data_IF_682215026379
#
_entry.id   IF_682215026379
#
_cell.length_a   1.000
_cell.length_b   1.000
_cell.length_c   1.000
_cell.angle_alpha   90.00
_cell.angle_beta   90.00
_cell.angle_gamma   90.00
#
_symmetry.space_group_name_H-M   'P 1'
#
loop_
_entity.id
_entity.type
_entity.pdbx_description
1 polymer ?
#
# COMPACT_ATOMS: atom_id res chain seq x y z
N UNK A 1 17.98 -32.64 -47.32
CA UNK A 1 19.58 -32.50 -46.36
C UNK A 1 18.94 -31.72 -46.01
N UNK A 2 18.86 -32.27 -44.60
CA UNK A 2 18.34 -31.57 -43.26
C UNK A 2 18.49 -30.64 -42.59
N UNK A 3 18.34 -29.62 -42.64
CA UNK A 3 18.90 -28.43 -41.70
C UNK A 3 18.81 -28.95 -39.75
N UNK A 4 19.47 -28.46 -39.20
CA UNK A 4 19.75 -28.70 -38.10
C UNK A 4 18.93 -27.64 -36.91
N UNK A 5 17.96 -27.46 -36.60
CA UNK A 5 17.40 -26.81 -35.36
C UNK A 5 18.87 -26.58 -34.05
N UNK A 6 18.68 -25.69 -33.74
CA UNK A 6 19.35 -24.92 -32.50
C UNK A 6 18.33 -25.34 -31.00
N UNK A 7 18.63 -26.44 -30.75
CA UNK A 7 18.84 -26.76 -29.72
C UNK A 7 19.07 -25.47 -28.23
N UNK A 8 17.62 -24.88 -27.99
CA UNK A 8 17.93 -24.21 -27.00
C UNK A 8 18.21 -24.88 -25.53
N UNK A 9 19.44 -24.47 -25.04
CA UNK A 9 19.95 -24.97 -23.60
C UNK A 9 18.95 -24.59 -22.43
N UNK A 10 18.36 -25.71 -21.84
CA UNK A 10 17.54 -25.35 -20.55
C UNK A 10 18.32 -24.70 -19.76
N UNK A 11 17.40 -23.42 -19.00
CA UNK A 11 18.19 -22.55 -17.73
C UNK A 11 17.68 -23.07 -16.82
N UNK A 12 18.66 -23.23 -15.60
CA UNK A 12 18.06 -23.98 -14.17
C UNK A 12 17.39 -23.32 -13.47
N UNK A 13 16.13 -23.56 -13.15
CA UNK A 13 15.33 -22.99 -12.67
C UNK A 13 15.56 -23.48 -10.98
N UNK A 14 16.02 -22.29 -10.43
CA UNK A 14 15.57 -21.53 -9.30
C UNK A 14 14.78 -22.30 -8.58
N UNK A 15 14.49 -23.34 -7.84
CA UNK A 15 13.53 -23.69 -7.04
C UNK A 15 13.48 -22.99 -6.18
N UNK A 16 12.66 -21.85 -6.24
CA UNK A 16 11.78 -21.31 -4.81
C UNK A 16 11.15 -22.33 -3.82
N UNK A 17 11.87 -22.34 -2.24
CA UNK A 17 11.56 -23.07 -0.88
C UNK A 17 10.47 -22.61 -1.19
N UNK A 18 9.59 -22.58 -1.52
CA UNK A 18 8.23 -22.53 -0.97
C UNK A 18 8.13 -23.44 -0.04
N UNK A 19 8.77 -23.03 1.61
CA UNK A 19 8.47 -23.75 2.95
C UNK A 19 6.73 -23.63 3.25
N UNK A 20 6.42 -24.94 2.28
CA UNK A 20 4.66 -24.70 2.81
C UNK A 20 4.76 -24.96 4.32
N UNK A 21 4.21 -24.22 5.69
CA UNK A 21 3.94 -24.18 6.86
C UNK A 21 3.13 -25.32 7.27
N UNK A 22 3.61 -26.21 7.40
CA UNK A 22 2.78 -27.21 8.08
C UNK A 22 1.96 -27.17 9.07
N UNK A 23 0.58 -26.96 8.82
CA UNK A 23 -0.36 -26.39 9.42
C UNK A 23 -0.41 -27.54 10.52
N UNK A 24 0.25 -27.33 11.85
CA UNK A 24 -0.05 -27.80 12.79
C UNK A 24 -1.34 -28.22 13.54
N UNK A 25 -1.16 -29.33 12.97
CA UNK A 25 -2.79 -29.94 14.16
C UNK A 25 -2.39 -30.23 15.31
N UNK A 26 -2.57 -28.60 16.23
CA UNK A 26 -2.89 -28.58 17.14
C UNK A 26 -4.24 -28.27 17.30
N UNK A 27 -5.23 -29.12 18.42
CA UNK A 27 -6.30 -28.75 18.93
C UNK A 27 -6.88 -26.79 18.50
N UNK A 28 -8.68 -27.22 18.70
CA UNK A 28 -8.76 -25.58 18.06
C UNK A 28 -8.76 -25.04 19.89
N UNK A 29 -8.06 -24.69 19.68
CA UNK A 29 -7.40 -23.76 21.11
C UNK A 29 -8.02 -22.57 21.05
N UNK A 30 -9.12 -21.89 21.96
CA UNK A 30 -9.18 -21.15 22.25
C UNK A 30 -8.42 -19.70 22.11
N UNK A 31 -8.90 -18.88 21.03
CA UNK A 31 -7.63 -17.98 21.03
C UNK A 31 -6.76 -17.07 22.16
N UNK A 32 -5.72 -16.99 21.96
CA UNK A 32 -4.41 -16.33 22.93
C UNK A 32 -4.84 -15.35 23.03
N UNK A 33 -4.37 -14.56 24.54
CA UNK A 33 -5.23 -13.76 24.66
C UNK A 33 -4.30 -12.40 24.09
N UNK A 34 -4.98 -11.09 23.62
CA UNK A 34 -4.04 -9.80 23.27
C UNK A 34 -2.55 -9.84 23.61
N UNK A 35 -2.76 -9.74 25.01
CA UNK A 35 -1.50 -9.75 25.00
C UNK A 35 0.14 -10.83 25.29
N UNK A 36 -0.68 -11.54 25.13
CA UNK A 36 0.62 -12.71 24.31
C UNK A 36 1.06 -12.86 23.01
N UNK A 37 0.70 -11.42 22.12
CA UNK A 37 1.29 -11.53 21.28
C UNK A 37 2.61 -10.94 20.96
N UNK A 38 3.40 -11.58 20.40
CA UNK A 38 4.77 -10.96 20.16
C UNK A 38 5.15 -9.90 19.81
N UNK A 39 6.02 -9.58 20.18
CA UNK A 39 6.61 -7.96 19.34
C UNK A 39 7.48 -7.91 20.07
N UNK A 40 7.82 -6.06 20.01
CA UNK A 40 8.54 -5.45 21.19
C UNK A 40 8.15 -4.32 22.24
N UNK A 41 8.64 -5.10 23.47
CA UNK A 41 7.80 -4.13 24.40
C UNK A 41 8.76 -2.75 24.92
N UNK A 42 8.43 -1.79 25.27
CA UNK A 42 8.79 -0.43 25.68
C UNK A 42 9.10 -0.66 26.74
N UNK A 43 10.18 0.19 27.26
CA UNK A 43 11.24 0.39 28.46
C UNK A 43 9.96 0.80 29.63
N UNK A 44 9.62 0.33 30.60
CA UNK A 44 8.65 0.63 31.47
C UNK A 44 6.97 0.83 31.41
N UNK A 45 6.91 0.62 30.30
CA UNK A 45 5.56 0.76 29.74
C UNK A 45 5.15 1.68 29.00
N UNK A 46 6.55 2.77 28.66
CA UNK A 46 6.47 3.86 27.59
C UNK A 46 6.00 3.73 26.09
N UNK A 47 6.64 2.64 25.93
CA UNK A 47 6.24 2.30 24.70
C UNK A 47 7.41 2.36 23.76
N UNK A 48 7.30 2.06 22.57
CA UNK A 48 8.79 1.95 21.36
C UNK A 48 8.62 3.20 20.67
N UNK A 49 8.26 4.12 20.87
CA UNK A 49 8.36 5.46 20.05
C UNK A 49 9.54 5.80 19.85
N UNK A 50 10.72 5.81 20.74
CA UNK A 50 12.19 6.04 21.18
C UNK A 50 13.01 5.00 20.06
N UNK A 51 12.50 4.09 19.44
CA UNK A 51 13.00 3.56 18.56
C UNK A 51 12.88 4.31 16.96
N UNK A 52 12.30 5.48 16.73
CA UNK A 52 11.83 6.38 16.04
C UNK A 52 12.54 7.33 15.76
N UNK A 53 13.24 8.10 17.05
CA UNK A 53 13.79 9.40 17.31
C UNK A 53 15.28 9.40 16.29
N UNK A 54 15.29 10.58 15.38
CA UNK A 54 16.70 10.37 15.11
C UNK A 54 17.88 10.59 15.88
N UNK A 55 18.89 9.83 15.33
CA UNK A 55 20.21 9.88 16.14
C UNK A 55 20.17 8.87 17.46
N UNK A 56 18.72 8.70 18.14
CA UNK A 56 19.06 7.58 19.32
C UNK A 56 17.93 5.97 18.74
N UNK A 57 17.08 6.10 18.28
CA UNK A 57 16.42 5.03 17.80
C UNK A 57 17.01 3.97 16.46
N UNK A 58 17.28 3.05 16.15
CA UNK A 58 17.64 2.12 15.06
C UNK A 58 16.61 2.19 13.94
N UNK A 59 15.78 2.86 13.89
CA UNK A 59 14.29 2.95 13.20
C UNK A 59 14.47 4.23 12.33
N UNK A 60 13.87 4.42 11.40
CA UNK A 60 13.41 5.67 10.67
C UNK A 60 11.74 5.77 9.77
N UNK A 61 10.99 6.69 10.04
CA UNK A 61 10.17 6.97 9.40
C UNK A 61 10.01 7.09 8.35
N UNK A 62 11.41 7.31 7.47
CA UNK A 62 11.50 7.44 6.08
C UNK A 62 11.81 5.89 5.47
N UNK A 63 12.18 5.24 6.46
CA UNK A 63 12.40 3.27 6.11
C UNK A 63 11.55 2.45 7.02
N UNK A 64 10.17 2.75 7.02
CA UNK A 64 9.65 1.62 7.39
C UNK A 64 9.13 0.56 7.12
N UNK A 65 10.11 -0.16 5.99
CA UNK A 65 10.00 -1.37 5.23
C UNK A 65 11.05 -1.87 5.81
N UNK A 66 11.91 -1.59 6.50
CA UNK A 66 13.39 -2.29 6.63
C UNK A 66 12.81 -2.25 8.16
N UNK A 67 12.64 -1.59 8.95
CA UNK A 67 11.69 -1.31 10.31
C UNK A 67 10.77 -2.54 10.32
N UNK A 68 9.84 -2.79 9.60
CA UNK A 68 8.99 -3.99 8.67
C UNK A 68 10.09 -5.55 9.19
N UNK A 69 10.38 -5.34 7.96
CA UNK A 69 11.47 -6.57 7.90
C UNK A 69 12.50 -7.16 9.23
N UNK A 70 12.92 -6.63 9.58
CA UNK A 70 13.41 -6.48 10.90
C UNK A 70 12.46 -6.96 12.00
N UNK A 71 11.13 -6.11 12.15
CA UNK A 71 10.64 -7.09 13.37
C UNK A 71 9.96 -8.84 12.78
N UNK A 72 9.52 -8.93 10.93
CA UNK A 72 9.24 -9.91 10.99
C UNK A 72 9.80 -10.85 11.10
N UNK A 73 11.26 -10.71 11.36
CA UNK A 73 12.78 -11.43 11.36
C UNK A 73 12.84 -11.85 12.56
N UNK A 74 12.58 -10.74 13.81
CA UNK A 74 12.83 -10.96 15.09
C UNK A 74 11.68 -11.82 15.95
N UNK A 75 10.54 -11.77 15.67
CA UNK A 75 9.00 -12.03 16.39
C UNK A 75 8.08 -12.78 15.34
N UNK A 76 8.45 -12.77 13.56
CA UNK A 76 7.66 -13.68 12.83
C UNK A 76 6.24 -12.85 12.13
N UNK A 77 5.25 -13.58 12.13
CA UNK A 77 4.24 -13.16 10.78
C UNK A 77 3.66 -12.29 11.47
N UNK A 78 3.33 -12.31 13.01
CA UNK A 78 2.35 -10.99 13.43
C UNK A 78 2.68 -10.29 14.56
N UNK A 79 2.91 -9.02 14.54
CA UNK A 79 3.50 -8.41 15.87
C UNK A 79 2.78 -7.51 16.17
N UNK A 80 2.91 -7.73 17.43
CA UNK A 80 2.29 -6.20 18.25
C UNK A 80 3.34 -5.05 18.76
N UNK A 81 3.20 -4.67 18.35
CA UNK A 81 4.28 -3.01 18.99
C UNK A 81 3.19 -1.87 19.84
N UNK A 82 3.53 -1.31 20.84
CA UNK A 82 2.72 -0.33 21.53
C UNK A 82 3.80 0.94 21.09
N UNK A 83 3.48 1.79 20.20
CA UNK A 83 3.98 2.73 19.37
C UNK A 83 4.03 4.05 21.06
N UNK A 84 2.96 4.02 21.37
CA UNK A 84 2.56 5.19 22.64
C UNK A 84 2.09 4.37 23.96
N UNK A 85 1.99 4.73 24.93
CA UNK A 85 0.91 4.19 26.26
C UNK A 85 -0.33 4.26 25.57
N UNK A 86 -0.90 2.81 25.66
CA UNK A 86 -2.41 3.01 25.15
C UNK A 86 -2.93 2.95 23.53
N UNK A 87 -1.62 3.04 22.76
CA UNK A 87 -1.74 2.49 21.14
C UNK A 87 -0.56 1.67 20.94
N UNK A 88 -1.65 0.30 20.58
CA UNK A 88 -0.98 -0.68 19.91
C UNK A 88 -1.72 -0.68 18.64
N UNK A 89 -0.33 -1.29 17.76
CA UNK A 89 -0.18 -1.38 16.16
C UNK A 89 0.22 -3.08 16.13
N UNK A 90 -0.48 -3.71 15.50
CA UNK A 90 -0.25 -4.92 14.98
C UNK A 90 0.18 -5.11 13.78
N UNK A 91 1.02 -5.38 13.53
CA UNK A 91 1.94 -5.66 12.11
C UNK A 91 1.41 -6.90 11.40
N UNK A 92 0.67 -7.39 10.06
CA UNK A 92 1.02 -8.43 9.75
C UNK A 92 1.52 -8.11 8.63
N UNK A 93 2.36 -9.81 8.60
CA UNK A 93 3.38 -9.92 7.14
C UNK A 93 2.66 -11.04 6.55
N UNK A 94 2.32 -12.02 7.08
CA UNK A 94 1.25 -13.30 6.67
C UNK A 94 0.43 -12.83 5.83
N UNK A 95 -0.11 -12.74 3.99
CA UNK A 95 -0.91 -12.70 3.08
C UNK A 95 -2.09 -13.12 3.17
N UNK A 96 -1.99 -14.22 4.60
CA UNK A 96 -3.70 -14.83 4.48
C UNK A 96 -4.34 -14.51 5.28
N UNK A 97 -3.15 -14.20 6.54
CA UNK A 97 -4.24 -12.43 8.15
C UNK A 97 -4.08 -11.67 7.00
N UNK A 98 -3.26 -11.17 6.02
CA UNK A 98 -4.13 -9.70 5.74
C UNK A 98 -5.45 -9.87 4.65
N UNK A 99 -5.62 -10.89 4.31
CA UNK A 99 -6.70 -11.25 2.87
C UNK A 99 -7.87 -11.81 4.09
N UNK A 100 -7.69 -11.89 5.24
CA UNK A 100 -8.53 -12.41 6.57
C UNK A 100 -9.20 -11.20 6.61
N UNK A 101 -8.19 -10.13 7.26
CA UNK A 101 -9.00 -8.59 7.69
C UNK A 101 -9.22 -7.88 6.08
N UNK A 102 -9.01 -7.94 5.30
CA UNK A 102 -9.20 -7.21 3.85
C UNK A 102 -10.44 -7.51 3.29
N UNK A 103 -10.65 -8.90 3.85
CA UNK A 103 -11.81 -9.52 3.28
C UNK A 103 -13.38 -9.77 3.97
N UNK A 104 -12.96 -9.14 5.36
CA UNK A 104 -14.10 -9.16 6.09
C UNK A 104 -15.08 -8.28 5.93
N UNK A 105 -16.31 -9.25 5.42
CA UNK A 105 -17.86 -8.61 5.45
C UNK A 105 -18.47 -8.47 6.30
N UNK A 106 -18.12 -8.43 7.87
CA UNK A 106 -18.79 -8.38 8.86
C UNK A 106 -20.01 -7.47 8.85
N UNK A 107 -21.26 -7.40 8.63
CA UNK A 107 -22.35 -6.07 8.72
C UNK A 107 -21.82 -4.84 9.62
N UNK A 108 -21.75 -3.88 9.23
CA UNK A 108 -21.66 -2.73 10.33
C UNK A 108 -20.21 -2.36 10.69
N UNK A 109 -19.58 -3.65 9.88
CA UNK A 109 -17.61 -3.18 9.78
C UNK A 109 -17.36 -2.37 8.27
N UNK A 110 -16.53 -1.53 8.49
CA UNK A 110 -16.41 -0.74 7.55
C UNK A 110 -14.92 -0.27 7.30
N UNK A 111 -13.97 -0.72 6.28
CA UNK A 111 -12.43 -0.05 6.23
C UNK A 111 -12.70 1.35 7.23
N UNK A 112 -11.32 1.46 7.80
CA UNK A 112 -11.32 2.67 8.94
C UNK A 112 -9.49 2.64 8.68
N UNK A 113 -8.98 3.71 8.17
CA UNK A 113 -8.06 4.16 8.12
C UNK A 113 -7.36 5.99 9.17
N UNK A 114 -6.67 5.26 9.81
CA UNK A 114 -5.97 6.47 10.93
C UNK A 114 -5.24 7.10 9.79
N UNK A 115 -5.23 8.17 8.85
CA UNK A 115 -5.03 9.13 8.07
C UNK A 115 -5.57 10.26 7.73
N UNK A 116 -5.13 11.21 7.04
CA UNK A 116 -5.42 12.87 6.53
C UNK A 116 -6.22 13.53 7.81
N UNK A 117 -6.15 13.34 9.33
CA UNK A 117 -6.71 14.31 10.40
C UNK A 117 -7.05 15.30 10.39
N UNK A 118 -5.40 16.05 9.40
CA UNK A 118 -5.61 17.55 9.68
C UNK A 118 -6.68 17.77 8.45
N UNK A 119 -6.53 17.34 7.59
CA UNK A 119 -7.34 17.30 6.37
C UNK A 119 -8.57 17.35 6.53
N UNK A 120 -8.95 16.01 7.53
CA UNK A 120 -10.16 15.80 8.01
C UNK A 120 -11.20 16.97 9.28
N UNK A 121 -10.28 17.59 9.89
CA UNK A 121 -10.55 19.18 10.46
C UNK A 121 -10.89 20.20 9.79
N UNK A 122 -9.22 20.62 8.80
CA UNK A 122 -9.76 21.69 7.88
C UNK A 122 -11.10 21.71 6.89
N UNK A 123 -11.65 20.51 6.73
CA UNK A 123 -12.80 20.88 5.82
C UNK A 123 -14.31 20.67 6.46
N UNK A 124 -13.62 19.62 7.75
CA UNK A 124 -15.09 19.83 8.59
C UNK A 124 -15.29 21.59 9.38
N UNK A 125 -14.23 22.16 9.41
CA UNK A 125 -13.92 23.20 10.25
C UNK A 125 -14.69 24.40 9.20
N UNK A 126 -14.98 24.22 8.06
CA UNK A 126 -15.61 25.19 6.55
C UNK A 126 -16.19 24.43 6.35
N UNK A 127 -17.59 24.36 6.62
CA UNK A 127 -18.89 23.74 5.56
C UNK A 127 -19.57 24.67 4.79
N UNK A 128 -18.81 25.87 4.88
CA UNK A 128 -19.21 26.69 3.87
C UNK A 128 -18.31 26.46 2.23
N UNK A 129 -17.32 25.84 2.72
CA UNK A 129 -16.67 25.74 1.60
C UNK A 129 -16.87 23.96 0.93
N UNK A 130 -16.81 22.87 1.87
CA UNK A 130 -16.56 21.61 1.46
C UNK A 130 -18.14 20.99 2.60
N UNK A 131 -18.28 20.21 1.56
CA UNK A 131 -20.01 19.88 2.10
C UNK A 131 -19.32 18.18 2.90
N UNK A 132 -18.12 17.67 3.10
CA UNK A 132 -17.99 16.58 3.53
C UNK A 132 -16.14 16.71 3.53
N UNK A 133 -15.73 15.82 4.44
CA UNK A 133 -14.16 15.53 4.70
C UNK A 133 -13.74 15.07 3.53
N UNK A 134 -14.13 14.47 2.87
CA UNK A 134 -14.05 13.84 1.29
C UNK A 134 -13.69 12.78 1.00
N UNK A 135 -13.45 11.84 0.61
CA UNK A 135 -13.44 10.45 0.21
C UNK A 135 -12.18 9.86 1.11
N UNK A 136 -10.81 10.41 1.05
CA UNK A 136 -9.76 9.95 1.98
C UNK A 136 -9.92 10.18 3.62
N UNK A 137 -10.50 11.00 3.96
CA UNK A 137 -10.25 11.73 5.40
C UNK A 137 -11.21 10.84 5.82
N UNK A 138 -12.59 10.65 5.11
CA UNK A 138 -13.68 10.57 5.83
C UNK A 138 -13.54 8.41 6.24
N UNK A 139 -14.33 7.92 7.37
CA UNK A 139 -14.34 6.18 7.47
C UNK A 139 -15.72 6.03 7.97
N UNK A 140 -15.89 4.65 7.72
CA UNK A 140 -17.50 3.99 8.41
C UNK A 140 -18.51 4.03 7.07
N UNK A 141 -19.80 4.31 7.48
CA UNK A 141 -21.03 4.27 6.59
C UNK A 141 -20.34 5.84 5.60
N UNK A 142 -20.43 6.62 5.84
CA UNK A 142 -20.17 8.16 5.20
C UNK A 142 -19.30 7.76 3.98
N UNK A 143 -18.11 6.94 4.34
CA UNK A 143 -16.64 6.94 3.54
C UNK A 143 -17.59 5.75 3.06
N UNK A 144 -18.06 4.83 3.03
CA UNK A 144 -19.01 3.82 1.98
C UNK A 144 -19.96 4.38 1.52
N UNK A 145 -21.07 5.51 1.49
CA UNK A 145 -21.98 6.43 0.65
C UNK A 145 -20.98 7.30 -0.22
N UNK A 146 -20.01 7.66 -0.05
CA UNK A 146 -19.22 8.64 -1.33
C UNK A 146 -18.42 7.71 -2.04
N UNK A 147 -17.80 6.58 -1.64
CA UNK A 147 -16.95 6.12 -2.36
C UNK A 147 -17.98 5.08 -3.26
N UNK A 148 -19.24 3.97 -2.67
CA UNK A 148 -20.03 3.59 -3.39
C UNK A 148 -20.47 4.56 -4.98
N UNK A 149 -20.80 5.43 -4.58
CA UNK A 149 -21.12 6.30 -5.39
C UNK A 149 -19.71 6.82 -6.17
N UNK A 150 -18.91 6.72 -6.45
CA UNK A 150 -17.54 7.38 -6.69
C UNK A 150 -17.01 6.41 -7.79
N UNK A 151 -17.19 4.89 -7.30
CA UNK A 151 -16.39 4.01 -7.64
C UNK A 151 -17.23 3.67 -8.87
N UNK A 152 -18.67 3.44 -8.86
CA UNK A 152 -19.57 3.22 -10.26
C UNK A 152 -19.21 3.75 -11.65
N UNK A 153 -18.77 5.23 -11.51
CA UNK A 153 -18.37 6.70 -12.83
C UNK A 153 -16.60 5.78 -13.12
N UNK A 154 -15.83 4.91 -12.04
CA UNK A 154 -14.57 5.64 -12.01
C UNK A 154 -13.80 4.29 -12.48
N UNK A 155 -14.65 3.35 -11.91
CA UNK A 155 -14.05 1.61 -12.23
C UNK A 155 -14.86 0.25 -12.60
N UNK A 156 -15.55 1.00 -13.13
CA UNK A 156 -16.63 0.49 -14.27
C UNK A 156 -15.65 -0.21 -15.75
N UNK A 157 -15.62 -1.06 -16.44
CA UNK A 157 -14.70 -1.33 -17.58
C UNK A 157 -14.92 -0.36 -19.01
N UNK A 158 -16.51 -0.20 -18.77
CA UNK A 158 -16.84 0.69 -19.66
C UNK A 158 -16.42 2.64 -19.32
N UNK A 159 -16.31 2.93 -18.06
CA UNK A 159 -15.85 3.58 -17.66
C UNK A 159 -14.19 4.05 -18.17
N UNK A 160 -13.70 2.78 -17.37
CA UNK A 160 -11.61 3.45 -18.37
C UNK A 160 -11.98 2.99 -19.84
N UNK A 161 -12.49 2.00 -20.56
CA UNK A 161 -12.49 2.70 -22.07
C UNK A 161 -12.63 3.85 -22.48
N UNK A 162 -13.60 4.90 -21.59
CA UNK A 162 -13.94 5.90 -22.53
C UNK A 162 -12.36 7.13 -22.00
N UNK A 163 -11.47 6.12 -21.27
CA UNK A 163 -10.20 7.16 -21.24
C UNK A 163 -9.20 6.70 -21.52
N UNK A 164 -9.20 5.57 -22.58
CA UNK A 164 -8.13 4.97 -23.31
C UNK A 164 -7.51 5.69 -24.16
N UNK A 165 -8.52 6.47 -25.26
CA UNK A 165 -7.77 7.12 -26.47
C UNK A 165 -6.92 7.97 -26.10
N UNK A 166 -7.44 8.77 -24.42
CA UNK A 166 -6.85 10.20 -24.44
C UNK A 166 -5.24 10.22 -23.93
N UNK A 167 -5.64 8.63 -22.97
CA UNK A 167 -4.59 8.65 -22.33
C UNK A 167 -3.28 7.66 -23.09
N UNK A 168 -3.50 7.23 -24.35
CA UNK A 168 -3.04 6.68 -25.06
C UNK A 168 -2.27 8.15 -26.12
N UNK A 169 -2.81 9.18 -26.45
CA UNK A 169 -2.17 10.08 -27.34
C UNK A 169 -1.54 10.73 -26.33
N UNK A 170 -1.64 10.64 -24.76
CA UNK A 170 -0.76 11.63 -24.20
C UNK A 170 0.32 11.05 -24.18
N UNK A 171 0.32 9.93 -23.14
CA UNK A 171 1.95 8.70 -23.53
C UNK A 171 2.24 8.61 -24.60
N UNK A 172 1.73 8.77 -26.12
CA UNK A 172 2.47 8.92 -27.27
C UNK A 172 3.20 10.11 -27.64
N UNK A 173 2.35 11.25 -27.34
CA UNK A 173 3.33 12.56 -27.36
C UNK A 173 4.55 12.40 -26.15
N UNK A 174 3.97 12.34 -25.33
CA UNK A 174 5.14 12.13 -23.67
C UNK A 174 6.53 10.88 -24.55
N UNK A 175 6.32 9.87 -24.70
CA UNK A 175 7.02 9.00 -25.46
C UNK A 175 7.94 9.56 -26.38
N UNK A 176 7.62 10.46 -27.66
CA UNK A 176 8.27 11.38 -28.66
C UNK A 176 9.00 12.40 -28.49
N UNK A 177 8.47 13.39 -27.17
CA UNK A 177 9.36 13.99 -26.53
C UNK A 177 10.49 13.25 -25.81
N UNK A 178 9.98 12.29 -25.15
CA UNK A 178 11.47 11.70 -24.81
C UNK A 178 12.39 11.66 -25.98
N UNK A 179 12.20 10.79 -26.35
CA UNK A 179 13.40 10.45 -28.20
C UNK A 179 13.68 11.96 -28.58
N UNK A 180 13.05 13.25 -28.44
CA UNK A 180 13.42 14.11 -29.05
C UNK A 180 14.95 14.48 -27.99
N UNK A 181 14.63 14.44 -27.14
CA UNK A 181 15.56 14.95 -25.60
C UNK A 181 16.56 14.04 -25.36
N UNK A 182 16.76 12.98 -25.83
CA UNK A 182 17.30 11.85 -25.37
C UNK A 182 18.80 12.41 -26.30
N UNK A 183 20.32 12.95 -25.27
CA UNK A 183 21.56 12.88 -26.05
C UNK A 183 22.02 11.30 -25.99
N UNK A 184 22.72 11.17 -26.42
CA UNK A 184 23.95 9.88 -26.46
C UNK A 184 24.70 9.51 -25.24
N UNK A 185 25.12 10.73 -24.50
CA UNK A 185 26.02 11.09 -23.35
C UNK A 185 25.39 11.06 -22.17
N UNK A 186 24.08 11.49 -22.00
CA UNK A 186 23.29 11.18 -20.20
C UNK A 186 22.27 10.66 -20.79
N UNK A 187 21.63 10.00 -19.41
CA UNK A 187 20.28 9.54 -18.98
C UNK A 187 19.90 10.53 -18.44
N UNK A 188 18.63 11.29 -19.04
CA UNK A 188 18.02 12.35 -18.77
C UNK A 188 17.18 12.25 -17.11
N UNK A 189 17.11 13.20 -16.39
CA UNK A 189 16.29 12.66 -14.63
C UNK A 189 14.22 12.90 -15.93
N UNK A 190 14.02 12.00 -15.62
CA UNK A 190 12.67 11.53 -16.13
C UNK A 190 11.55 12.15 -15.40
N UNK A 191 11.81 12.15 -13.84
CA UNK A 191 10.69 12.39 -12.83
C UNK A 191 9.99 14.00 -12.93
N UNK A 192 10.13 14.60 -13.59
CA UNK A 192 9.93 16.28 -14.05
C UNK A 192 8.93 15.81 -14.92
N UNK A 193 9.41 14.86 -16.13
CA UNK A 193 8.51 14.75 -17.24
C UNK A 193 7.22 13.91 -16.76
N UNK A 194 7.53 12.52 -15.87
CA UNK A 194 6.65 12.11 -15.38
C UNK A 194 5.46 12.03 -14.74
N UNK A 195 6.18 13.37 -13.88
CA UNK A 195 4.84 14.39 -13.16
C UNK A 195 4.26 15.09 -14.41
N UNK A 196 4.80 15.47 -14.95
CA UNK A 196 3.51 16.20 -15.69
C UNK A 196 2.54 15.46 -16.67
N UNK A 197 3.64 14.15 -17.10
CA UNK A 197 2.86 13.36 -17.88
C UNK A 197 1.29 12.82 -17.04
N UNK A 198 1.40 12.59 -15.82
CA UNK A 198 0.39 11.94 -14.56
C UNK A 198 -0.44 13.09 -14.03
N UNK A 199 -0.19 14.94 -14.77
CA UNK A 199 -0.92 15.69 -14.17
C UNK A 199 -1.89 15.40 -15.72
N UNK A 200 -1.49 15.30 -17.06
CA UNK A 200 -2.10 16.10 -18.27
C UNK A 200 -3.06 14.58 -18.01
N UNK A 201 -2.59 13.17 -18.09
CA UNK A 201 -3.76 11.93 -17.68
C UNK A 201 -4.37 12.01 -16.86
N UNK A 202 -4.33 12.97 -15.85
CA UNK A 202 -5.26 13.15 -14.61
C UNK A 202 -6.50 14.25 -15.36
N UNK A 203 -5.89 15.34 -15.25
CA UNK A 203 -7.07 16.72 -15.90
C UNK A 203 -8.06 16.36 -17.17
N UNK A 204 -6.97 15.11 -18.37
CA UNK A 204 -7.93 14.86 -18.79
C UNK A 204 -9.30 13.98 -19.01
N UNK A 205 -8.65 13.09 -18.08
CA UNK A 205 -10.17 12.22 -17.34
C UNK A 205 -10.87 12.67 -16.72
N UNK A 206 -10.84 14.09 -16.23
CA UNK A 206 -11.96 14.85 -15.58
C UNK A 206 -13.01 16.06 -16.28
N UNK A 207 -11.96 16.16 -17.24
CA UNK A 207 -12.77 17.18 -17.99
C UNK A 207 -14.41 16.72 -19.14
#
# INVERSE_FOLDING_TARGET
MLSPVLQLRSTTALSSVITARKCSTDNPRSPRPFNEMPGPRGPFGLGNLYQYIPGIGKYSFDALHESGADKYARWGPIVRETMVPGQDTVWLYDPDDIATILNDKTPGIYPSRRSHTALAKYRKDRPNVYRTAGLLPTNGIDWWKIRSELQKGLSSPQSVRNFLPLTDQVTKEFVASVKQTESKDSVPDFMPGISRLNLECRFEVIS
#
